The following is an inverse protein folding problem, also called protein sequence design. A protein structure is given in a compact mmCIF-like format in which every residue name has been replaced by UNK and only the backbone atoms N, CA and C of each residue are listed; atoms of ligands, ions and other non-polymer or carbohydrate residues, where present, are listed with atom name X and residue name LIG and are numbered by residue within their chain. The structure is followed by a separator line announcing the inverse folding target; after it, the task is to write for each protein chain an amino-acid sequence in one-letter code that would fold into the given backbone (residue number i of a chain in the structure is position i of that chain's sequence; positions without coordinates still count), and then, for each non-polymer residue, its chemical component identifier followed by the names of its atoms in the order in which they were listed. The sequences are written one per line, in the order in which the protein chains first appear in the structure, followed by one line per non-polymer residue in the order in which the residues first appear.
data_IF_036546083014
#
_entry.id   IF_036546083014
#
_cell.length_a   1.000
_cell.length_b   1.000
_cell.length_c   1.000
_cell.angle_alpha   90.00
_cell.angle_beta   90.00
_cell.angle_gamma   90.00
#
_symmetry.space_group_name_H-M   'P 1'
#
loop_
_entity.id
_entity.type
_entity.pdbx_description
1 polymer ?
#
# COMPACT_ATOMS: atom_id res chain seq x y z
N UNK A 1 75.62 -10.56 3.35
CA UNK A 1 74.32 -11.07 2.43
C UNK A 1 73.60 -11.57 3.67
N UNK A 2 72.12 -11.17 3.54
CA UNK A 2 71.09 -12.37 3.82
C UNK A 2 70.74 -12.58 5.30
N UNK A 3 69.50 -12.72 5.79
CA UNK A 3 68.02 -11.94 5.50
C UNK A 3 67.14 -12.47 6.51
N UNK A 4 66.07 -11.94 6.62
CA UNK A 4 64.90 -12.39 7.63
C UNK A 4 65.06 -12.48 8.96
N UNK A 5 63.53 -12.07 10.02
CA UNK A 5 62.40 -12.09 9.65
C UNK A 5 61.57 -10.96 10.31
N UNK A 6 61.31 -9.96 10.65
CA UNK A 6 60.27 -9.22 11.57
C UNK A 6 58.75 -9.23 11.36
N UNK A 7 58.20 -9.89 11.90
CA UNK A 7 56.90 -9.88 12.01
C UNK A 7 56.12 -8.91 12.09
N UNK A 8 55.90 -8.26 11.38
CA UNK A 8 54.64 -7.63 11.53
C UNK A 8 53.64 -7.64 12.22
N UNK A 9 53.73 -7.14 13.63
CA UNK A 9 52.56 -7.15 14.65
C UNK A 9 51.03 -6.45 14.08
N UNK A 10 49.93 -7.92 14.02
CA UNK A 10 48.69 -7.69 13.36
C UNK A 10 48.34 -6.17 14.32
N UNK A 11 47.38 -5.74 13.67
CA UNK A 11 46.45 -4.94 13.91
C UNK A 11 45.33 -5.45 15.08
N UNK A 12 45.97 -5.01 16.52
CA UNK A 12 44.57 -5.65 17.54
C UNK A 12 43.47 -4.73 16.98
N UNK A 13 42.20 -5.48 16.81
CA UNK A 13 40.95 -4.87 16.62
C UNK A 13 40.50 -4.78 17.99
N UNK A 14 40.22 -3.66 18.76
CA UNK A 14 39.71 -3.63 20.18
C UNK A 14 38.44 -4.05 20.28
N UNK A 15 38.23 -4.36 21.95
CA UNK A 15 37.03 -5.44 22.09
C UNK A 15 35.64 -4.38 22.27
N UNK A 16 36.06 -3.25 22.22
CA UNK A 16 34.76 -2.45 21.66
C UNK A 16 34.32 -2.78 20.03
N UNK A 17 35.61 -2.62 19.38
CA UNK A 17 35.25 -3.06 17.79
C UNK A 17 34.79 -4.99 17.54
N UNK A 18 35.03 -5.62 18.20
CA UNK A 18 34.43 -7.05 18.01
C UNK A 18 33.02 -6.91 18.83
N UNK A 19 32.42 -5.69 19.54
CA UNK A 19 31.20 -5.42 19.73
C UNK A 19 30.11 -5.76 18.84
N UNK A 20 30.57 -4.62 17.22
CA UNK A 20 30.23 -4.69 16.38
C UNK A 20 29.93 -5.24 15.13
N UNK A 21 30.56 -6.66 15.52
CA UNK A 21 30.58 -8.09 14.65
C UNK A 21 29.90 -8.95 15.22
N UNK A 22 29.06 -9.02 15.61
CA UNK A 22 28.26 -10.21 16.57
C UNK A 22 26.77 -9.71 16.12
N UNK A 23 26.15 -8.58 15.70
CA UNK A 23 24.60 -8.10 14.79
C UNK A 23 24.12 -8.73 13.64
N UNK A 24 24.55 -10.43 13.73
CA UNK A 24 24.58 -11.19 12.53
C UNK A 24 23.31 -10.72 11.60
N UNK A 25 22.43 -9.95 11.55
CA UNK A 25 21.59 -9.48 10.74
C UNK A 25 20.79 -7.83 11.03
N UNK A 26 21.89 -6.77 12.53
CA UNK A 26 21.47 -5.70 12.27
C UNK A 26 21.54 -4.57 11.73
N UNK A 27 20.35 -3.86 11.38
CA UNK A 27 20.16 -2.92 10.24
C UNK A 27 21.03 -1.38 11.27
N UNK A 28 21.67 -0.98 10.04
CA UNK A 28 23.27 0.05 10.80
C UNK A 28 21.95 1.47 10.44
N UNK A 29 22.78 2.48 11.35
CA UNK A 29 21.98 3.67 11.49
C UNK A 29 22.03 4.92 9.67
N UNK A 30 23.20 3.90 9.09
CA UNK A 30 23.51 4.23 7.17
C UNK A 30 22.35 3.55 6.54
N UNK A 31 21.90 2.45 6.93
CA UNK A 31 20.95 1.66 6.23
C UNK A 31 19.67 2.18 6.49
N UNK A 32 19.60 2.73 7.47
CA UNK A 32 18.39 2.71 7.93
C UNK A 32 18.04 4.44 7.45
N UNK A 33 18.71 5.31 6.85
CA UNK A 33 18.80 6.50 6.66
C UNK A 33 19.00 6.21 5.31
N UNK A 34 19.19 5.53 4.44
CA UNK A 34 18.86 5.12 2.39
C UNK A 34 17.61 4.23 2.66
N UNK A 35 17.11 3.51 3.40
CA UNK A 35 15.34 3.50 3.44
C UNK A 35 14.95 4.43 3.54
N UNK A 36 15.16 5.35 4.75
CA UNK A 36 14.41 6.56 4.54
C UNK A 36 14.43 7.12 3.59
N UNK A 37 15.37 7.68 2.90
CA UNK A 37 15.50 8.41 2.03
C UNK A 37 14.90 8.06 0.37
N UNK A 38 14.80 6.61 0.48
CA UNK A 38 14.03 5.77 -0.77
C UNK A 38 12.89 6.03 -0.88
N UNK A 39 12.31 5.79 0.64
CA UNK A 39 10.63 6.04 0.79
C UNK A 39 10.63 7.74 0.66
N UNK A 40 10.99 8.26 1.17
CA UNK A 40 10.45 9.93 0.62
C UNK A 40 10.63 10.28 -0.75
N UNK A 41 11.45 9.25 -1.91
CA UNK A 41 11.04 9.16 -2.78
C UNK A 41 10.25 8.47 -3.70
N UNK A 42 10.06 7.47 -3.27
CA UNK A 42 8.92 7.00 -3.22
C UNK A 42 7.57 6.70 -2.50
N UNK A 43 6.78 8.09 -2.29
CA UNK A 43 6.07 8.25 -1.34
C UNK A 43 5.10 7.22 -1.40
N UNK A 44 4.35 6.90 -2.33
CA UNK A 44 2.94 6.25 -2.95
C UNK A 44 3.24 5.22 -3.10
N UNK A 45 4.84 4.50 -3.04
CA UNK A 45 4.91 2.91 -3.55
C UNK A 45 4.88 2.72 -1.97
N UNK A 46 5.79 3.46 -1.06
CA UNK A 46 5.70 3.10 0.72
C UNK A 46 4.94 1.75 1.26
N UNK A 47 3.87 1.33 0.89
CA UNK A 47 3.20 0.19 1.08
C UNK A 47 3.53 -1.11 0.61
N UNK A 48 4.08 -1.22 -0.99
CA UNK A 48 4.57 -2.12 -1.60
C UNK A 48 5.38 -2.48 -1.27
N UNK A 49 5.51 -4.04 -1.75
CA UNK A 49 6.65 -5.64 -1.56
C UNK A 49 7.79 -4.75 -2.46
N UNK A 50 7.05 -4.48 -4.06
CA UNK A 50 8.45 -4.17 -4.68
C UNK A 50 9.24 -2.86 -4.13
N UNK A 51 9.21 -1.71 -3.63
CA UNK A 51 10.12 -0.52 -3.51
C UNK A 51 11.08 -1.32 -2.42
N UNK A 52 10.47 -2.29 -1.72
CA UNK A 52 11.89 -2.63 -0.28
C UNK A 52 12.59 -3.67 -1.14
N UNK A 53 11.73 -4.54 -1.88
CA UNK A 53 13.08 -5.62 -2.88
C UNK A 53 13.75 -4.67 -3.61
N UNK A 54 13.49 -3.33 -4.00
CA UNK A 54 14.62 -2.78 -5.08
C UNK A 54 15.69 -1.95 -3.70
N UNK A 55 15.12 -1.38 -2.35
CA UNK A 55 15.93 -1.01 -1.51
C UNK A 55 16.89 -2.05 -0.75
N UNK A 56 16.52 -3.54 -1.25
CA UNK A 56 16.93 -4.52 -0.66
C UNK A 56 18.55 -4.89 -1.68
N UNK A 57 18.04 -4.88 -2.85
CA UNK A 57 18.96 -4.95 -3.92
C UNK A 57 20.22 -3.99 -3.52
N UNK A 58 19.83 -2.43 -3.64
CA UNK A 58 20.57 -1.49 -3.45
C UNK A 58 21.91 -1.45 -1.96
N UNK A 59 20.76 -2.32 -0.99
CA UNK A 59 21.82 -2.93 0.66
C UNK A 59 23.11 -3.99 0.50
N UNK A 60 21.90 -4.85 -0.27
CA UNK A 60 22.83 -5.94 -0.85
C UNK A 60 23.04 -7.17 0.60
N UNK A 61 22.94 -6.83 1.67
CA UNK A 61 22.21 -7.52 3.11
C UNK A 61 21.60 -7.73 3.85
N UNK A 62 20.11 -7.06 3.08
CA UNK A 62 18.71 -7.58 3.74
C UNK A 62 17.85 -8.10 2.85
N UNK A 63 16.85 -8.37 3.50
CA UNK A 63 16.03 -8.86 2.47
C UNK A 63 14.79 -7.96 2.23
N UNK A 64 13.95 -7.83 0.75
CA UNK A 64 12.46 -6.75 0.61
C UNK A 64 11.77 -7.56 2.26
N UNK A 65 11.53 -8.27 2.51
CA UNK A 65 10.38 -8.33 3.56
C UNK A 65 11.52 -8.00 5.23
N UNK A 66 12.52 -8.07 5.17
CA UNK A 66 13.26 -7.81 6.61
C UNK A 66 13.30 -5.94 6.40
N UNK A 67 13.47 -5.43 5.69
CA UNK A 67 13.69 -3.80 4.83
C UNK A 67 11.99 -3.53 5.39
N UNK A 68 11.03 -4.31 4.84
CA UNK A 68 9.93 -3.62 4.69
C UNK A 68 9.12 -3.27 6.38
N UNK A 69 9.35 -4.63 7.26
CA UNK A 69 9.13 -4.63 8.38
C UNK A 69 9.88 -3.26 9.16
N UNK A 70 11.41 -3.44 8.91
CA UNK A 70 12.00 -2.57 9.44
C UNK A 70 11.43 -1.21 9.47
N UNK A 71 11.21 -1.12 8.16
CA UNK A 71 10.22 0.41 7.98
C UNK A 71 9.24 0.31 8.71
N UNK A 72 8.25 -0.03 8.36
CA UNK A 72 6.87 -0.11 8.96
C UNK A 72 6.99 -0.11 10.98
N UNK A 73 7.70 -1.23 11.52
CA UNK A 73 7.55 -0.72 12.97
C UNK A 73 8.82 0.06 13.41
N UNK A 74 10.07 0.49 13.23
CA UNK A 74 10.72 1.39 13.50
C UNK A 74 10.90 2.91 12.71
N UNK A 75 11.20 2.67 11.67
CA UNK A 75 11.24 4.22 10.96
C UNK A 75 10.38 5.13 10.51
N UNK A 76 8.80 4.22 10.28
CA UNK A 76 8.02 4.85 10.11
C UNK A 76 7.66 6.29 10.62
N UNK A 77 7.81 6.40 11.63
CA UNK A 77 7.76 7.32 12.98
C UNK A 77 8.57 8.60 12.63
N UNK A 78 10.47 8.49 11.88
CA UNK A 78 11.56 8.62 11.47
C UNK A 78 11.14 9.55 10.27
N UNK A 79 10.19 9.37 9.50
CA UNK A 79 10.12 9.45 7.93
C UNK A 79 9.74 10.93 7.75
N UNK A 80 9.20 11.86 9.12
CA UNK A 80 9.09 13.21 8.90
C UNK A 80 8.32 14.25 8.34
N UNK A 81 9.20 13.82 6.70
CA UNK A 81 8.29 14.20 5.51
C UNK A 81 8.74 13.51 4.57
N UNK A 82 8.20 13.75 3.27
CA UNK A 82 8.20 12.81 1.41
C UNK A 82 8.70 14.48 0.95
N UNK A 83 8.97 13.63 -0.37
CA UNK A 83 9.40 14.72 -1.30
C UNK A 83 7.93 14.57 -2.15
N UNK A 84 7.57 15.78 -3.21
CA UNK A 84 6.40 15.80 -3.72
C UNK A 84 6.73 15.40 -4.85
N UNK A 85 5.70 15.11 -5.15
CA UNK A 85 5.55 14.01 -6.37
C UNK A 85 4.08 14.92 -7.52
N UNK A 86 4.69 14.52 -8.82
CA UNK A 86 3.63 14.60 -9.52
C UNK A 86 2.04 13.97 -9.92
N UNK A 87 1.10 13.81 -10.66
CA UNK A 87 0.24 12.96 -10.80
C UNK A 87 0.63 11.85 -11.50
N UNK A 88 2.12 11.79 -11.93
CA UNK A 88 2.67 10.28 -12.70
C UNK A 88 3.67 9.52 -11.44
N UNK A 89 3.44 10.84 -10.25
CA UNK A 89 4.51 9.97 -9.36
C UNK A 89 6.10 10.51 -9.29
N UNK A 90 6.34 11.42 -10.46
CA UNK A 90 7.94 11.38 -10.55
C UNK A 90 8.10 12.69 -9.63
N UNK A 91 9.04 12.96 -9.19
CA UNK A 91 9.88 13.82 -8.21
C UNK A 91 9.51 15.56 -8.50
N UNK A 92 8.96 16.51 -7.92
CA UNK A 92 8.98 17.40 -8.47
C UNK A 92 10.17 18.62 -7.62
N UNK A 93 11.17 19.06 -8.35
CA UNK A 93 12.38 20.03 -7.92
C UNK A 93 11.82 21.56 -7.89
N UNK A 94 12.50 21.79 -7.16
CA UNK A 94 12.44 23.15 -7.56
C UNK A 94 13.62 23.93 -8.01
N UNK A 95 13.29 25.64 -8.44
CA UNK A 95 14.36 26.11 -9.28
C UNK A 95 15.59 26.44 -9.37
N UNK A 96 16.04 25.42 -8.72
CA UNK A 96 17.79 24.96 -8.63
C UNK A 96 17.68 23.56 -8.87
N UNK A 97 17.17 22.93 -8.83
CA UNK A 97 17.10 21.14 -9.14
C UNK A 97 17.08 20.63 -7.72
N UNK A 98 16.77 21.31 -7.24
CA UNK A 98 16.47 20.42 -5.66
C UNK A 98 15.17 19.93 -4.93
N UNK A 99 14.74 18.65 -4.94
CA UNK A 99 13.68 17.93 -4.58
C UNK A 99 12.67 19.17 -3.53
N UNK A 100 11.41 19.39 -3.51
CA UNK A 100 10.69 19.71 -2.53
C UNK A 100 10.07 18.71 -1.11
N UNK A 101 10.39 18.87 -0.46
CA UNK A 101 10.15 18.00 0.61
C UNK A 101 7.77 18.63 1.32
N UNK A 102 7.57 17.89 2.03
CA UNK A 102 6.29 18.22 2.31
C UNK A 102 5.76 16.85 3.26
N UNK A 103 5.38 17.42 4.42
CA UNK A 103 4.36 16.87 5.17
C UNK A 103 3.14 16.02 5.05
N UNK A 104 2.49 16.67 4.14
CA UNK A 104 1.73 15.64 3.51
C UNK A 104 1.89 14.41 2.80
N UNK A 105 1.66 13.76 3.37
CA UNK A 105 1.29 12.46 2.81
C UNK A 105 0.27 11.78 1.24
N UNK A 106 1.57 11.69 0.38
CA UNK A 106 0.35 11.50 -0.57
C UNK A 106 -0.82 10.21 -0.21
N UNK A 107 -1.37 9.57 -1.09
CA UNK A 107 -2.54 8.26 -1.09
C UNK A 107 -0.82 7.00 -1.13
N UNK A 108 -1.49 6.00 -0.79
CA UNK A 108 -0.76 4.84 -1.42
C UNK A 108 -1.26 4.44 -2.64
N UNK A 109 -0.86 3.74 -3.27
CA UNK A 109 -1.08 3.36 -4.93
C UNK A 109 -2.30 2.40 -4.48
N UNK A 110 -3.25 1.62 -3.38
CA UNK A 110 -4.22 0.79 -3.36
C UNK A 110 -4.92 1.93 -1.90
N UNK A 111 -5.81 2.28 -2.75
CA UNK A 111 -7.08 2.70 -1.97
C UNK A 111 -7.87 2.04 -0.79
N UNK A 112 -8.68 2.16 0.28
CA UNK A 112 -9.16 1.15 0.85
C UNK A 112 -10.74 1.31 0.43
N UNK A 113 -11.26 0.69 0.27
CA UNK A 113 -12.83 1.29 0.06
C UNK A 113 -13.87 1.13 1.54
N UNK A 114 -14.30 2.56 1.08
CA UNK A 114 -14.98 2.58 2.51
C UNK A 114 -16.49 2.50 2.52
N UNK A 115 -17.29 2.65 3.38
CA UNK A 115 -18.38 2.44 3.12
C UNK A 115 -19.72 2.75 2.57
N UNK A 116 -19.16 3.88 2.20
CA UNK A 116 -19.53 4.66 1.12
C UNK A 116 -19.55 4.23 0.06
N UNK A 117 -18.03 3.59 -0.35
CA UNK A 117 -18.43 3.02 -2.10
C UNK A 117 -19.04 1.59 -1.64
N UNK A 118 -18.90 0.91 -0.98
CA UNK A 118 -20.19 -0.22 -0.98
C UNK A 118 -21.53 0.10 -1.40
N UNK A 119 -21.65 1.64 -0.61
CA UNK A 119 -22.93 1.60 -0.74
C UNK A 119 -23.34 2.21 -2.26
N UNK A 120 -22.51 2.91 -2.74
CA UNK A 120 -22.85 3.58 -3.80
C UNK A 120 -22.40 2.42 -5.13
N UNK A 121 -21.58 1.11 -5.19
CA UNK A 121 -21.55 0.18 -5.92
C UNK A 121 -22.55 -0.72 -5.39
N UNK A 122 -23.65 -1.12 -4.49
CA UNK A 122 -24.48 -1.66 -4.21
C UNK A 122 -25.75 -0.90 -4.94
N UNK A 123 -25.88 -0.11 -4.97
CA UNK A 123 -26.57 1.15 -5.19
C UNK A 123 -27.04 0.95 -6.28
N UNK A 124 -25.94 1.42 -7.61
CA UNK A 124 -25.48 1.42 -8.81
C UNK A 124 -25.94 -0.12 -9.48
N UNK A 125 -25.80 -1.16 -8.69
CA UNK A 125 -25.79 -2.98 -9.07
C UNK A 125 -27.21 -2.55 -8.75
N UNK A 126 -28.27 -2.59 -7.98
CA UNK A 126 -29.65 -2.12 -8.13
C UNK A 126 -30.34 -1.39 -9.05
N UNK A 127 -29.59 -0.01 -9.28
CA UNK A 127 -30.20 0.41 -10.40
C UNK A 127 -30.23 -0.01 -11.94
N UNK A 128 -28.97 -0.90 -11.68
CA UNK A 128 -29.10 -1.70 -13.48
C UNK A 128 -29.45 -2.70 -13.85
N UNK A 129 -30.26 -3.57 -11.98
CA UNK A 129 -30.95 -4.20 -12.55
C UNK A 129 -32.19 -3.90 -12.89
N UNK A 130 -32.51 -2.81 -12.32
CA UNK A 130 -34.45 -2.29 -12.26
C UNK A 130 -34.74 -1.70 -13.21
N UNK A 131 -33.37 -1.55 -14.32
CA UNK A 131 -33.41 -1.18 -15.61
C UNK A 131 -33.42 -2.34 -16.63
N UNK A 132 -32.94 -3.62 -16.12
CA UNK A 132 -33.22 -4.93 -16.99
C UNK A 132 -33.44 -5.87 -16.13
N UNK A 133 -34.73 -6.11 -15.64
CA UNK A 133 -35.56 -6.86 -14.62
C UNK A 133 -35.37 -8.61 -14.99
N UNK A 134 -35.87 -8.47 -16.71
CA UNK A 134 -35.71 -9.73 -17.39
C UNK A 134 -34.26 -10.57 -17.49
N UNK A 135 -33.15 -9.79 -16.86
CA UNK A 135 -31.40 -10.28 -17.19
C UNK A 135 -30.94 -10.79 -15.65
N UNK A 136 -32.40 -10.51 -14.08
CA UNK A 136 -31.97 -10.70 -12.79
C UNK A 136 -31.90 -12.12 -12.79
N UNK A 137 -30.83 -12.84 -12.29
CA UNK A 137 -31.10 -14.27 -11.87
C UNK A 137 -31.50 -14.27 -10.53
N UNK A 138 -32.47 -15.40 -9.92
CA UNK A 138 -32.99 -16.17 -8.87
C UNK A 138 -31.47 -15.80 -7.40
N UNK A 139 -30.89 -16.47 -7.62
CA UNK A 139 -29.71 -15.94 -7.12
C UNK A 139 -28.64 -14.93 -7.19
N UNK A 140 -28.50 -14.09 -6.51
CA UNK A 140 -27.95 -12.60 -6.74
C UNK A 140 -26.29 -12.93 -6.99
N UNK A 141 -26.07 -14.12 -6.06
CA UNK A 141 -24.39 -14.90 -6.72
C UNK A 141 -24.49 -14.90 -8.09
N UNK A 142 -25.30 -15.43 -8.64
CA UNK A 142 -25.36 -15.54 -10.45
C UNK A 142 -25.46 -13.93 -11.50
N UNK A 143 -25.31 -13.53 -10.64
CA UNK A 143 -25.71 -11.57 -11.24
C UNK A 143 -24.50 -11.27 -11.97
N UNK A 144 -24.45 -11.16 -13.04
CA UNK A 144 -22.95 -11.07 -14.08
C UNK A 144 -23.22 -9.89 -14.58
N UNK A 145 -22.70 -8.80 -14.28
CA UNK A 145 -22.71 -7.80 -14.55
C UNK A 145 -21.85 -7.30 -15.71
N UNK A 146 -21.74 -6.49 -16.81
CA UNK A 146 -21.47 -6.60 -18.19
C UNK A 146 -20.28 -5.87 -18.03
N UNK A 147 -19.14 -6.05 -18.41
CA UNK A 147 -17.48 -5.19 -18.29
C UNK A 147 -17.70 -3.60 -18.44
N UNK A 148 -18.86 -2.60 -19.21
CA UNK A 148 -19.33 -1.70 -19.54
C UNK A 148 -19.46 -1.22 -18.33
N UNK A 149 -20.29 -1.73 -17.37
CA UNK A 149 -20.94 -0.83 -15.95
C UNK A 149 -19.91 -0.94 -15.05
N UNK A 150 -18.14 -1.41 -15.36
CA UNK A 150 -17.50 -1.24 -14.56
C UNK A 150 -16.65 -0.43 -15.11
N UNK A 151 -16.56 0.00 -16.16
CA UNK A 151 -16.39 1.19 -17.19
C UNK A 151 -16.55 2.32 -16.67
N UNK A 152 -17.86 2.21 -16.44
CA UNK A 152 -18.55 3.87 -16.33
C UNK A 152 -18.73 3.74 -14.94
N UNK A 153 -18.73 2.66 -13.80
CA UNK A 153 -18.29 3.03 -12.12
C UNK A 153 -16.97 3.85 -12.04
N UNK A 154 -15.86 3.32 -13.15
CA UNK A 154 -14.82 3.94 -12.25
C UNK A 154 -14.41 5.46 -13.28
N UNK A 155 -14.98 5.77 -13.94
CA UNK A 155 -15.81 7.36 -14.94
C UNK A 155 -16.08 7.94 -13.49
N UNK A 156 -17.57 7.36 -13.30
CA UNK A 156 -17.72 8.71 -12.43
C UNK A 156 -17.32 8.54 -10.91
N UNK A 157 -16.58 7.43 -10.32
CA UNK A 157 -15.98 7.17 -8.96
C UNK A 157 -14.53 6.86 -9.74
N UNK A 158 -13.73 7.80 -9.31
CA UNK A 158 -12.55 7.44 -10.03
C UNK A 158 -11.32 7.62 -8.83
N UNK A 159 -11.93 7.22 -7.69
CA UNK A 159 -11.02 6.38 -6.84
C UNK A 159 -10.54 5.10 -6.53
N UNK A 160 -11.60 4.08 -7.60
CA UNK A 160 -11.34 3.05 -7.56
C UNK A 160 -10.76 2.62 -9.13
N UNK A 161 -10.41 1.90 -9.28
CA UNK A 161 -10.28 1.60 -11.05
C UNK A 161 -11.15 0.58 -10.77
N UNK A 162 -11.15 0.01 -12.61
CA UNK A 162 -12.56 -0.51 -13.04
C UNK A 162 -12.29 -2.07 -12.39
N UNK A 163 -11.37 -2.16 -12.62
CA UNK A 163 -10.42 -3.80 -11.98
C UNK A 163 -11.11 -3.67 -10.39
N UNK A 164 -10.64 -3.04 -9.77
CA UNK A 164 -10.94 -2.44 -8.27
C UNK A 164 -12.05 -2.83 -8.08
N UNK A 165 -13.20 -2.26 -8.54
CA UNK A 165 -14.18 -2.20 -8.54
C UNK A 165 -15.09 -3.37 -8.43
N UNK A 166 -14.82 -4.20 -10.07
CA UNK A 166 -15.10 -5.53 -10.18
C UNK A 166 -14.97 -6.87 -9.31
N UNK A 167 -13.82 -6.35 -8.90
CA UNK A 167 -13.26 -7.37 -7.33
C UNK A 167 -14.02 -6.76 -6.08
N UNK A 168 -14.36 -6.01 -5.73
CA UNK A 168 -14.76 -5.56 -4.65
C UNK A 168 -16.41 -5.96 -5.01
N UNK A 169 -17.19 -5.96 -6.10
CA UNK A 169 -18.48 -6.20 -6.51
C UNK A 169 -18.36 -7.60 -6.03
N UNK A 170 -17.27 -8.97 -6.78
CA UNK A 170 -17.75 -10.25 -6.51
C UNK A 170 -17.65 -10.51 -5.24
N UNK A 171 -16.10 -10.12 -4.99
CA UNK A 171 -15.60 -10.92 -3.45
C UNK A 171 -16.17 -10.28 -2.46
N UNK A 172 -17.13 -9.16 -2.22
CA UNK A 172 -17.42 -8.71 -1.04
C UNK A 172 -19.15 -8.45 -1.03
N UNK A 173 -19.64 -7.45 -1.97
CA UNK A 173 -20.85 -6.79 -2.24
C UNK A 173 -21.87 -8.07 -2.48
N UNK A 174 -21.04 -9.42 -3.82
CA UNK A 174 -22.27 -9.87 -4.08
C UNK A 174 -22.44 -11.37 -2.71
N UNK A 175 -21.46 -11.59 -1.79
CA UNK A 175 -21.43 -12.76 -1.13
C UNK A 175 -22.03 -11.94 0.50
N UNK A 176 -22.06 -10.37 0.39
CA UNK A 176 -22.78 -10.16 1.53
C UNK A 176 -24.50 -10.11 0.94
N UNK A 177 -24.56 -9.87 0.07
CA UNK A 177 -25.76 -9.92 -0.54
C UNK A 177 -26.07 -7.99 -0.46
N UNK A 178 -26.49 -7.66 -1.74
CA UNK A 178 -26.69 -6.43 -2.34
C UNK A 178 -27.72 -5.47 -1.76
N UNK A 179 -28.72 -5.89 -1.72
CA UNK A 179 -30.11 -5.45 -0.83
C UNK A 179 -29.91 -5.65 0.77
N UNK A 180 -29.18 -6.26 1.32
CA UNK A 180 -28.71 -6.31 2.06
C UNK A 180 -27.92 -5.34 2.90
N UNK A 181 -26.59 -5.30 2.24
CA UNK A 181 -25.86 -3.78 2.75
C UNK A 181 -26.80 -2.52 2.46
N UNK A 182 -27.57 -2.72 1.49
CA UNK A 182 -28.39 -1.06 1.38
C UNK A 182 -29.18 -1.21 2.28
N UNK A 183 -30.17 -1.89 2.71
CA UNK A 183 -30.27 -1.62 4.03
C UNK A 183 -30.02 -1.34 5.32
N UNK A 184 -28.65 -2.29 5.65
CA UNK A 184 -28.07 -1.98 6.47
C UNK A 184 -27.40 -0.88 6.70
N UNK A 185 -27.40 -0.20 5.75
CA UNK A 185 -26.10 1.38 5.73
C UNK A 185 -27.53 2.39 5.64
N UNK A 186 -28.39 2.58 4.88
CA UNK A 186 -29.48 2.78 5.58
C UNK A 186 -30.59 3.02 6.68
N UNK A 187 -30.36 2.09 7.67
CA UNK A 187 -30.31 1.57 9.22
C UNK A 187 -30.01 1.92 9.66
N UNK A 188 -28.19 2.08 9.95
CA UNK A 188 -27.33 3.04 10.40
C UNK A 188 -27.54 4.14 10.87
N UNK A 189 -27.52 4.91 9.16
CA UNK A 189 -27.98 6.29 8.94
C UNK A 189 -29.14 6.52 10.43
N UNK A 190 -30.11 5.91 10.03
CA UNK A 190 -31.64 6.27 10.60
C UNK A 190 -31.68 6.04 11.91
N UNK A 191 -30.62 4.96 12.40
CA UNK A 191 -30.60 4.79 14.02
C UNK A 191 -28.99 6.23 14.26
N UNK A 192 -28.63 7.01 13.25
CA UNK A 192 -27.36 8.10 13.76
C UNK A 192 -26.13 7.14 13.85
N UNK A 193 -26.15 6.50 13.60
CA UNK A 193 -24.80 5.91 13.53
C UNK A 193 -23.93 6.05 12.43
N UNK A 194 -22.81 5.62 12.37
CA UNK A 194 -22.02 5.23 11.15
C UNK A 194 -21.67 3.90 10.29
N UNK A 195 -21.86 3.88 9.08
CA UNK A 195 -21.95 2.50 8.77
C UNK A 195 -20.62 2.15 8.44
N UNK A 196 -20.52 0.87 8.23
CA UNK A 196 -18.83 0.40 8.19
C UNK A 196 -18.49 -0.49 7.05
N UNK A 197 -18.07 -0.55 6.28
CA UNK A 197 -17.44 -0.80 4.97
C UNK A 197 -17.41 -2.69 5.19
N UNK A 198 -17.28 -3.16 4.11
CA UNK A 198 -17.73 -4.90 4.33
C UNK A 198 -16.38 -5.35 4.17
N UNK A 199 -16.51 -6.21 5.47
CA UNK A 199 -15.05 -6.15 5.59
C UNK A 199 -14.80 -8.51 5.72
N UNK A 200 -13.87 -8.96 5.65
CA UNK A 200 -14.01 -10.23 5.87
C UNK A 200 -14.63 -11.64 5.06
N UNK A 201 -14.85 -10.87 3.79
CA UNK A 201 -15.49 -11.81 2.45
C UNK A 201 -14.65 -12.52 2.19
N UNK A 202 -12.92 -12.01 1.79
CA UNK A 202 -12.06 -12.83 1.36
C UNK A 202 -11.56 -14.36 1.88
N UNK A 203 -12.91 -15.02 1.50
CA UNK A 203 -12.65 -16.69 1.74
C UNK A 203 -11.20 -17.03 0.68
N UNK A 204 -10.42 -17.98 1.25
CA UNK A 204 -9.31 -18.25 -0.04
C UNK A 204 -9.94 -19.24 -1.40
#
# INVERSE_FOLDING_TARGET
MNAASAVKEGNFVSKADRINLHNKNGFTRQEDDMILEEVRKNPHRRSTHKLFHEIAEKIGRHTGNSIRYRFRTHLQNELKYVYKTDDEGNLITDSVGKYIPTEAMPSTMKNKFTARDDYTLAKAVMDNIADRPESTPDDARDLVLPGKFFEQMAKDHPNHTRAAWRDRYRKFVVPYGVDKYLSYYEDELSANRVPEEIKNFTGR
#
